data_IF_920076400923
#
_entry.id   IF_920076400923
#
_cell.length_a   1.000
_cell.length_b   1.000
_cell.length_c   1.000
_cell.angle_alpha   90.00
_cell.angle_beta   90.00
_cell.angle_gamma   90.00
#
_symmetry.space_group_name_H-M   'P 1'
#
loop_
_entity.id
_entity.type
_entity.pdbx_description
1 polymer ?
#
# COMPACT_ATOMS: atom_id res chain seq x y z
N UNK A 1 15.25 -15.65 6.28
CA UNK A 1 14.67 -15.13 7.67
C UNK A 1 12.99 -15.53 7.49
N UNK A 2 12.31 -16.38 9.34
CA UNK A 2 11.23 -17.04 9.43
C UNK A 2 10.74 -15.51 9.47
N UNK A 3 9.34 -15.07 9.10
CA UNK A 3 9.20 -13.82 9.29
C UNK A 3 7.78 -14.08 10.44
N UNK A 4 7.53 -15.58 10.81
CA UNK A 4 6.08 -15.72 11.21
C UNK A 4 4.30 -15.45 10.86
N UNK A 5 4.53 -15.39 9.49
CA UNK A 5 3.28 -15.14 9.09
C UNK A 5 2.64 -16.15 8.12
N UNK A 6 3.71 -17.09 8.37
CA UNK A 6 2.87 -18.77 8.07
C UNK A 6 1.33 -18.83 8.36
N UNK A 7 0.27 -18.92 7.11
CA UNK A 7 -0.74 -19.35 7.83
C UNK A 7 -1.83 -18.06 8.11
N UNK A 8 -1.00 -16.80 8.27
CA UNK A 8 -1.87 -15.62 8.66
C UNK A 8 -2.63 -15.21 7.12
N UNK A 9 -3.38 -14.44 7.69
CA UNK A 9 -4.20 -13.99 6.29
C UNK A 9 -3.82 -12.67 5.98
N UNK A 10 -3.79 -12.02 4.91
CA UNK A 10 -3.20 -10.73 4.77
C UNK A 10 -3.94 -10.52 3.51
N UNK A 11 -4.59 -9.31 3.94
CA UNK A 11 -5.75 -8.72 2.82
C UNK A 11 -4.59 -7.26 2.62
N UNK A 12 -4.68 -7.67 1.36
CA UNK A 12 -3.93 -6.10 0.33
C UNK A 12 -4.95 -5.96 -0.57
N UNK A 13 -4.71 -4.12 -0.61
CA UNK A 13 -5.41 -3.13 -1.33
C UNK A 13 -4.91 -2.73 -2.42
N UNK A 14 -5.44 -2.67 -3.88
CA UNK A 14 -4.68 -1.80 -5.08
C UNK A 14 -3.79 -3.42 -5.51
N UNK A 15 -3.85 -3.98 -5.26
CA UNK A 15 -3.46 -5.64 -5.10
C UNK A 15 -3.25 -6.20 -6.96
N UNK A 16 -4.59 -5.97 -7.45
CA UNK A 16 -4.78 -6.36 -9.02
C UNK A 16 -3.05 -6.51 -10.31
N UNK A 17 -2.05 -5.62 -9.88
CA UNK A 17 -1.21 -4.93 -10.21
C UNK A 17 -0.28 -4.28 -9.74
N UNK A 18 1.04 -4.40 -10.35
CA UNK A 18 2.74 -3.05 -9.32
C UNK A 18 2.88 -3.51 -8.02
N UNK A 19 3.15 -2.26 -7.02
CA UNK A 19 3.73 -2.48 -5.79
C UNK A 19 3.02 -3.87 -5.21
N UNK A 20 1.16 -3.50 -5.06
CA UNK A 20 0.32 -4.52 -4.69
C UNK A 20 0.45 -5.87 -4.61
N UNK A 21 0.55 -6.11 -5.89
CA UNK A 21 0.41 -7.48 -6.75
C UNK A 21 2.20 -8.10 -6.38
N UNK A 22 2.96 -7.70 -6.09
CA UNK A 22 4.84 -7.32 -5.58
C UNK A 22 4.72 -8.17 -4.13
N UNK A 23 3.80 -7.20 -3.56
CA UNK A 23 3.73 -7.80 -1.70
C UNK A 23 2.30 -8.44 -2.06
N UNK A 24 1.90 -8.71 -2.30
CA UNK A 24 1.33 -10.02 -2.48
C UNK A 24 1.76 -11.27 -2.87
N UNK A 25 3.10 -11.43 -4.02
CA UNK A 25 3.68 -12.43 -4.09
C UNK A 25 4.43 -12.81 -2.80
N UNK A 26 5.46 -11.16 -2.58
CA UNK A 26 6.72 -11.68 -1.29
C UNK A 26 6.09 -12.00 0.08
N UNK A 27 4.44 -11.77 0.01
CA UNK A 27 3.93 -12.47 1.39
C UNK A 27 3.66 -13.69 1.45
N UNK A 28 2.88 -14.37 -0.09
CA UNK A 28 3.32 -15.73 0.25
C UNK A 28 3.88 -16.42 -0.23
N UNK A 29 5.10 -15.98 -0.49
CA UNK A 29 6.52 -16.36 -0.57
C UNK A 29 6.78 -16.79 0.97
N UNK A 30 6.41 -16.34 2.18
CA UNK A 30 6.60 -16.56 3.65
C UNK A 30 4.93 -17.20 4.32
N UNK A 31 4.30 -17.63 3.32
CA UNK A 31 3.44 -18.82 3.54
C UNK A 31 2.11 -18.07 4.14
N UNK A 32 1.97 -16.67 4.17
CA UNK A 32 0.74 -16.21 4.35
C UNK A 32 -0.24 -16.56 3.46
N UNK A 33 -1.37 -16.37 3.53
CA UNK A 33 -2.71 -16.18 2.91
C UNK A 33 -3.29 -15.30 2.31
N UNK A 34 -3.67 -15.35 1.16
CA UNK A 34 -3.43 -13.97 0.35
C UNK A 34 -4.89 -13.48 -0.29
N UNK A 35 -5.39 -12.57 0.20
CA UNK A 35 -6.66 -11.56 0.05
C UNK A 35 -6.29 -10.89 -1.45
N UNK A 36 -6.27 -11.02 -2.63
CA UNK A 36 -6.08 -9.84 -3.55
C UNK A 36 -7.35 -8.95 -3.82
N UNK A 37 -7.29 -7.91 -3.00
CA UNK A 37 -8.25 -6.96 -3.29
C UNK A 37 -7.87 -5.97 -4.76
N UNK A 38 -8.91 -5.86 -5.66
CA UNK A 38 -8.89 -4.71 -6.62
C UNK A 38 -10.28 -4.24 -6.46
N UNK A 39 -10.21 -2.47 -7.29
CA UNK A 39 -11.75 -2.24 -8.26
C UNK A 39 -12.05 -3.30 -8.86
N UNK A 40 -11.55 -3.94 -9.99
CA UNK A 40 -11.86 -4.77 -10.66
C UNK A 40 -11.96 -6.74 -10.56
N UNK A 41 -12.58 -7.08 -10.63
CA UNK A 41 -12.34 -9.07 -10.48
C UNK A 41 -11.22 -9.32 -10.92
N UNK A 42 -11.66 -9.46 -12.19
CA UNK A 42 -10.62 -9.79 -13.48
C UNK A 42 -9.24 -9.72 -12.66
N UNK A 43 -8.80 -8.55 -12.08
CA UNK A 43 -7.63 -7.86 -11.81
C UNK A 43 -6.76 -8.54 -10.50
N UNK A 44 -7.68 -8.62 -9.82
CA UNK A 44 -7.67 -9.83 -8.24
C UNK A 44 -7.78 -11.11 -8.83
N UNK A 45 -8.68 -11.31 -9.80
CA UNK A 45 -8.61 -13.04 -10.04
C UNK A 45 -7.04 -13.50 -10.61
N UNK A 46 -6.78 -12.64 -11.67
CA UNK A 46 -5.50 -12.90 -12.26
C UNK A 46 -4.46 -13.02 -11.20
N UNK A 47 -4.21 -11.92 -10.48
CA UNK A 47 -2.95 -11.63 -9.79
C UNK A 47 -3.32 -13.08 -8.66
N UNK A 48 -4.23 -13.12 -7.85
CA UNK A 48 -4.30 -14.08 -7.49
C UNK A 48 -4.31 -15.98 -7.70
N UNK A 49 -4.45 -15.71 -9.15
CA UNK A 49 -4.28 -17.06 -9.96
C UNK A 49 -2.91 -16.96 -10.11
N UNK A 50 -1.61 -16.53 -10.31
CA UNK A 50 -0.21 -16.13 -10.01
C UNK A 50 0.32 -16.81 -8.74
N UNK A 51 -0.08 -16.22 -7.92
CA UNK A 51 0.23 -16.46 -6.33
C UNK A 51 -0.42 -18.52 -6.28
N UNK A 52 -1.52 -19.18 -6.87
CA UNK A 52 -1.85 -20.04 -6.63
C UNK A 52 -0.97 -21.58 -7.37
N UNK A 53 -0.29 -20.27 -8.29
CA UNK A 53 0.13 -21.02 -9.36
C UNK A 53 1.65 -21.33 -8.88
N UNK A 54 2.15 -20.59 -8.05
CA UNK A 54 3.75 -20.69 -7.70
C UNK A 54 3.69 -21.48 -6.55
N UNK A 55 2.41 -21.39 -5.68
CA UNK A 55 1.58 -22.62 -4.64
C UNK A 55 1.58 -22.14 -3.54
N UNK A 56 1.21 -21.22 -3.57
CA UNK A 56 0.58 -20.09 -2.51
C UNK A 56 -1.01 -20.48 -2.52
N UNK A 57 -1.74 -20.29 -1.31
CA UNK A 57 -2.43 -19.72 -1.32
C UNK A 57 -3.38 -18.60 -1.19
N UNK A 58 -4.60 -18.03 -2.49
CA UNK A 58 -4.34 -16.57 -2.79
C UNK A 58 -6.24 -16.53 -3.61
N UNK A 59 -6.88 -15.53 -2.68
CA UNK A 59 -8.28 -15.68 -3.80
C UNK A 59 -8.47 -14.12 -3.49
N UNK A 60 -8.63 -13.79 -5.11
CA UNK A 60 -9.22 -12.50 -5.59
C UNK A 60 -10.89 -11.81 -5.02
N UNK A 61 -10.69 -10.57 -4.54
CA UNK A 61 -11.97 -9.77 -4.17
C UNK A 61 -12.08 -8.45 -4.61
N UNK A 62 -13.11 -8.27 -5.46
CA UNK A 62 -13.31 -6.71 -5.82
C UNK A 62 -13.78 -6.34 -4.38
N UNK A 63 -13.51 -4.71 -4.14
CA UNK A 63 -14.30 -3.84 -3.44
C UNK A 63 -13.95 -2.56 -3.99
N UNK A 64 -14.61 -1.67 -3.51
CA UNK A 64 -14.26 -0.16 -3.66
C UNK A 64 -13.78 0.37 -2.34
N UNK A 65 -12.86 0.31 -2.02
CA UNK A 65 -12.17 1.19 -0.71
C UNK A 65 -12.56 2.20 -0.33
N UNK A 66 -13.09 2.90 -1.01
CA UNK A 66 -14.10 4.24 -1.14
C UNK A 66 -15.18 4.36 -0.39
N UNK A 67 -15.71 2.89 -0.58
CA UNK A 67 -17.34 2.60 0.19
C UNK A 67 -17.23 1.74 1.22
N UNK A 68 -17.31 2.06 2.49
CA UNK A 68 -16.92 1.31 3.59
C UNK A 68 -17.69 -0.17 3.39
N UNK A 69 -19.10 0.03 3.02
CA UNK A 69 -20.08 -1.34 2.79
C UNK A 69 -19.38 -2.09 1.99
N UNK A 70 -18.76 -2.03 0.69
CA UNK A 70 -17.98 -3.00 -0.30
C UNK A 70 -17.47 -3.26 0.56
N UNK A 71 -16.40 -2.73 1.59
CA UNK A 71 -14.81 -3.12 2.10
C UNK A 71 -15.26 -3.99 3.17
N UNK A 72 -16.60 -3.68 3.73
CA UNK A 72 -17.11 -4.73 5.22
C UNK A 72 -17.45 -5.71 4.79
N UNK A 73 -18.11 -6.03 3.51
CA UNK A 73 -18.55 -7.22 2.36
C UNK A 73 -17.30 -8.18 2.00
N UNK A 74 -16.23 -7.18 1.70
CA UNK A 74 -14.91 -7.69 1.14
C UNK A 74 -14.42 -8.80 2.43
N UNK A 75 -14.43 -8.07 3.57
CA UNK A 75 -13.93 -8.39 4.46
C UNK A 75 -14.57 -9.86 4.93
N UNK A 76 -15.75 -9.78 4.99
CA UNK A 76 -16.50 -11.22 5.56
C UNK A 76 -16.38 -11.92 4.64
N UNK A 77 -16.36 -11.67 3.33
CA UNK A 77 -15.75 -12.80 2.59
C UNK A 77 -14.20 -13.67 2.58
N UNK A 78 -13.22 -12.88 2.93
CA UNK A 78 -11.99 -12.77 3.35
C UNK A 78 -11.92 -13.63 4.48
N UNK A 79 -13.25 -13.38 5.47
CA UNK A 79 -12.60 -14.11 6.84
C UNK A 79 -13.64 -15.39 6.75
N UNK A 80 -14.79 -15.47 5.98
CA UNK A 80 -15.21 -17.30 5.99
C UNK A 80 -14.07 -17.95 4.92
N UNK A 81 -13.38 -17.30 3.57
CA UNK A 81 -12.65 -18.34 2.50
C UNK A 81 -11.35 -18.58 3.33
N UNK A 82 -10.57 -17.37 3.91
CA UNK A 82 -9.35 -17.63 4.68
C UNK A 82 -8.87 -17.56 5.86
N UNK A 83 -10.05 -17.08 6.72
CA UNK A 83 -9.88 -16.49 8.13
C UNK A 83 -9.69 -15.41 8.25
N UNK A 84 -9.24 -15.34 9.27
CA UNK A 84 -9.28 -14.11 10.50
C UNK A 84 -7.94 -12.85 9.54
N UNK A 85 -7.95 -11.92 8.69
CA UNK A 85 -7.81 -11.05 8.41
C UNK A 85 -6.81 -10.35 9.71
N UNK A 86 -5.54 -10.89 9.48
CA UNK A 86 -4.19 -10.74 10.56
C UNK A 86 -3.68 -9.99 9.66
N UNK A 87 -3.09 -9.50 8.65
CA UNK A 87 -2.55 -8.48 8.24
C UNK A 87 -3.08 -7.43 7.12
N UNK A 88 -2.95 -6.29 6.86
CA UNK A 88 -3.77 -5.19 6.67
C UNK A 88 -2.60 -4.44 5.68
N UNK A 89 -2.78 -4.30 4.24
CA UNK A 89 -1.68 -3.78 3.74
C UNK A 89 -2.98 -2.73 2.83
N UNK A 90 -3.05 -1.03 3.03
CA UNK A 90 -3.48 -0.22 2.23
C UNK A 90 -2.34 0.95 1.36
N UNK A 91 -2.66 -0.50 -0.03
CA UNK A 91 -1.90 -0.18 -0.41
C UNK A 91 -2.74 0.46 -1.76
N UNK A 92 -3.79 0.77 -2.06
CA UNK A 92 -4.81 1.14 -2.95
C UNK A 92 -4.31 2.65 -2.87
N UNK A 93 -4.53 3.46 -4.19
CA UNK A 93 -3.20 4.51 -4.15
C UNK A 93 -4.36 4.67 -5.76
N UNK A 94 -3.75 5.55 -6.48
CA UNK A 94 -3.71 6.43 -7.56
C UNK A 94 -4.46 5.33 -8.63
N UNK A 95 -5.52 5.75 -9.15
CA UNK A 95 -6.30 4.96 -9.88
C UNK A 95 -5.89 5.18 -11.61
N UNK A 96 -4.59 4.15 -11.82
CA UNK A 96 -4.01 4.32 -12.93
C UNK A 96 -5.13 3.44 -14.01
N UNK A 97 -5.88 3.88 -14.87
CA UNK A 97 -6.56 3.63 -15.90
C UNK A 97 -6.01 3.61 -17.13
N UNK A 98 -5.57 4.45 -17.38
CA UNK A 98 -4.99 5.12 -18.17
C UNK A 98 -3.48 5.56 -17.91
N UNK A 99 -2.62 5.58 -19.00
CA UNK A 99 -1.29 6.32 -18.84
C UNK A 99 -1.21 7.43 -18.20
N UNK A 100 -2.82 8.43 -19.07
CA UNK A 100 -2.43 9.50 -18.46
C UNK A 100 -3.47 10.16 -17.02
N UNK A 101 -4.12 8.87 -16.04
CA UNK A 101 -4.36 8.28 -15.09
C UNK A 101 -3.53 8.57 -13.79
N UNK A 102 -2.39 7.74 -14.41
CA UNK A 102 -1.05 7.48 -13.62
C UNK A 102 -0.11 8.51 -13.18
N UNK A 103 -0.09 9.52 -13.77
CA UNK A 103 0.07 11.40 -13.48
C UNK A 103 -1.21 11.50 -12.63
N UNK A 104 -1.23 12.07 -10.95
CA UNK A 104 -2.87 12.68 -10.65
C UNK A 104 -3.37 13.55 -11.58
N UNK A 105 -4.03 13.84 -11.57
CA UNK A 105 -4.45 14.65 -12.88
C UNK A 105 -4.65 16.26 -13.20
N UNK A 106 -4.05 16.05 -11.48
CA UNK A 106 -3.71 17.95 -11.13
C UNK A 106 -2.19 17.71 -12.03
N UNK A 107 -1.83 17.62 -12.86
CA UNK A 107 -0.65 17.62 -14.06
C UNK A 107 -0.15 19.21 -13.98
N UNK A 108 -1.30 19.98 -13.24
CA UNK A 108 -0.96 21.81 -13.33
C UNK A 108 -0.77 22.16 -12.23
N UNK A 109 -0.77 23.24 -12.05
CA UNK A 109 -0.31 24.46 -10.47
C UNK A 109 -1.63 24.36 -9.84
N UNK A 110 -1.25 24.38 -8.49
CA UNK A 110 -2.48 24.21 -7.76
C UNK A 110 -3.77 24.92 -7.92
N UNK A 111 -3.59 26.24 -8.31
CA UNK A 111 -5.07 27.32 -8.74
C UNK A 111 -5.88 26.50 -10.01
N UNK A 112 -5.13 25.52 -10.68
CA UNK A 112 -5.96 25.25 -11.82
C UNK A 112 -7.00 23.64 -11.43
N UNK A 113 -6.51 23.20 -10.28
CA UNK A 113 -7.22 21.67 -9.30
C UNK A 113 -8.39 22.15 -9.58
N UNK A 114 -9.51 21.16 -9.49
CA UNK A 114 -10.52 20.99 -8.71
C UNK A 114 -10.85 20.79 -7.74
N UNK A 115 -12.21 20.84 -7.23
CA UNK A 115 -12.62 20.39 -6.29
C UNK A 115 -13.36 18.70 -6.37
N UNK A 116 -13.37 18.64 -7.18
CA UNK A 116 -13.42 16.93 -7.77
C UNK A 116 -12.33 16.06 -7.49
N UNK A 117 -11.57 16.82 -8.35
CA UNK A 117 -9.75 15.95 -7.94
C UNK A 117 -9.51 16.07 -6.79
N UNK A 118 -9.72 16.90 -5.85
CA UNK A 118 -9.46 16.75 -4.41
C UNK A 118 -10.17 15.82 -3.49
N UNK A 119 -11.12 15.50 -4.00
CA UNK A 119 -12.66 14.62 -3.26
C UNK A 119 -12.27 13.50 -4.15
N UNK A 120 -11.87 12.92 -5.06
CA UNK A 120 -11.44 11.62 -5.58
C UNK A 120 -10.18 11.54 -4.72
N UNK A 121 -9.29 12.29 -4.59
CA UNK A 121 -7.79 11.69 -4.17
C UNK A 121 -7.86 11.72 -2.48
N UNK A 122 -8.96 12.23 -1.98
CA UNK A 122 -9.35 12.23 -0.49
C UNK A 122 -10.30 10.83 -0.18
N UNK A 123 -10.93 10.78 -1.15
CA UNK A 123 -11.63 9.43 -1.37
C UNK A 123 -10.93 8.03 -0.96
N UNK A 124 -9.85 7.73 -2.03
CA UNK A 124 -8.98 6.91 -2.07
C UNK A 124 -8.48 6.90 -1.50
N UNK A 125 -7.20 7.84 -1.03
CA UNK A 125 -5.99 7.52 -0.02
C UNK A 125 -6.97 7.67 1.05
N UNK A 126 -7.26 8.39 1.43
CA UNK A 126 -7.55 8.96 3.18
C UNK A 126 -8.25 7.96 3.55
N UNK A 127 -9.77 8.27 2.94
CA UNK A 127 -11.23 7.19 3.19
C UNK A 127 -10.94 5.95 2.82
N UNK A 128 -10.18 5.20 1.69
CA UNK A 128 -9.68 4.55 2.15
C UNK A 128 -9.16 3.85 2.64
N UNK A 129 -8.01 4.40 3.40
CA UNK A 129 -6.95 3.91 5.13
C UNK A 129 -8.21 3.31 5.42
N UNK A 130 -9.05 4.73 6.02
CA UNK A 130 -10.09 4.54 6.93
C UNK A 130 -11.22 3.32 7.00
N UNK A 131 -11.63 3.18 5.96
CA UNK A 131 -12.23 2.05 5.67
C UNK A 131 -11.97 0.24 5.95
N UNK A 132 -11.13 0.32 5.64
CA UNK A 132 -10.28 -0.84 5.68
C UNK A 132 -9.58 -1.04 6.68
N UNK A 133 -9.42 -0.27 7.35
CA UNK A 133 -8.64 -0.08 8.60
C UNK A 133 -9.87 -0.63 9.99
N UNK A 134 -10.96 0.41 9.89
CA UNK A 134 -12.02 0.12 10.58
C UNK A 134 -12.92 -1.39 10.62
N UNK A 135 -12.55 -1.51 9.50
CA UNK A 135 -12.71 -2.91 8.82
C UNK A 135 -12.23 -4.05 9.83
N UNK A 136 -11.33 -4.11 10.08
CA UNK A 136 -10.35 -5.20 10.23
C UNK A 136 -10.09 -4.89 11.72
N UNK A 137 -9.72 -3.70 11.97
CA UNK A 137 -9.15 -3.39 13.71
C UNK A 137 -9.87 -4.62 14.71
N UNK A 138 -10.98 -4.46 14.99
CA UNK A 138 -11.77 -4.95 15.75
C UNK A 138 -11.55 -6.63 16.03
N UNK A 139 -11.51 -7.36 15.37
CA UNK A 139 -10.83 -8.20 15.19
C UNK A 139 -9.43 -8.86 15.39
N UNK A 140 -9.07 -7.79 14.84
CA UNK A 140 -7.17 -7.84 15.33
C UNK A 140 -7.04 -7.37 16.76
N UNK A 141 -7.55 -6.60 17.62
CA UNK A 141 -7.67 -5.93 18.77
C UNK A 141 -8.27 -7.45 19.92
N UNK A 142 -9.49 -7.97 19.05
CA UNK A 142 -10.06 -8.85 20.11
C UNK A 142 -8.78 -10.33 20.33
N UNK A 143 -8.60 -10.66 18.89
CA UNK A 143 -7.10 -11.55 18.70
C UNK A 143 -5.34 -11.65 19.72
N UNK A 144 -5.36 -10.33 19.87
CA UNK A 144 -4.20 -9.47 20.10
C UNK A 144 -3.42 -9.78 19.56
N UNK A 145 -3.21 -10.01 18.25
CA UNK A 145 -2.24 -9.52 17.38
C UNK A 145 -2.89 -9.07 15.85
N UNK A 146 -2.41 -8.15 15.30
CA UNK A 146 -2.52 -7.35 14.02
C UNK A 146 -1.25 -6.47 13.73
N UNK A 147 -1.12 -6.85 12.12
CA UNK A 147 -0.07 -6.09 11.41
C UNK A 147 -1.09 -4.78 10.42
N UNK A 148 -0.98 -3.24 10.24
CA UNK A 148 -1.09 -2.93 9.43
C UNK A 148 -0.09 -1.97 8.83
N UNK A 149 -0.04 -1.79 7.37
CA UNK A 149 0.85 -1.56 6.93
C UNK A 149 0.36 -0.49 5.98
N UNK A 150 0.42 1.15 6.03
CA UNK A 150 -0.08 1.85 5.17
C UNK A 150 1.22 2.56 4.22
N UNK A 151 0.92 1.86 2.63
CA UNK A 151 1.83 2.38 1.98
C UNK A 151 1.51 4.14 1.66
N UNK A 152 2.22 4.71 1.88
CA UNK A 152 2.13 6.26 1.82
C UNK A 152 3.54 6.58 0.62
N UNK A 153 3.74 7.90 0.45
CA UNK A 153 4.37 8.19 -0.51
C UNK A 153 5.82 9.28 0.19
N UNK A 154 6.95 9.77 -0.25
CA UNK A 154 7.44 10.64 0.24
C UNK A 154 6.85 12.01 -0.42
N UNK A 155 5.72 12.05 -1.01
CA UNK A 155 5.33 13.33 -1.27
C UNK A 155 4.37 13.88 -0.36
N UNK A 156 4.34 12.62 0.92
CA UNK A 156 3.48 12.88 1.69
C UNK A 156 4.49 13.51 2.69
N UNK A 157 5.59 13.39 3.14
CA UNK A 157 6.36 13.50 4.04
C UNK A 157 7.38 14.94 3.53
N UNK A 158 7.37 15.10 2.36
CA UNK A 158 7.99 16.29 2.20
C UNK A 158 7.78 17.51 0.97
N UNK A 159 6.25 16.96 0.58
CA UNK A 159 5.57 17.62 -0.18
C UNK A 159 6.50 17.86 -1.67
N UNK A 160 5.44 17.20 -2.80
CA UNK A 160 5.99 17.60 -3.82
C UNK A 160 5.10 18.23 -4.95
N UNK A 161 5.87 19.18 -5.21
CA UNK A 161 5.23 20.62 -6.38
C UNK A 161 4.33 19.82 -7.17
N UNK A 162 2.72 20.00 -7.75
CA UNK A 162 1.84 19.60 -8.77
C UNK A 162 1.07 18.79 -7.95
N UNK A 163 1.59 17.96 -6.89
CA UNK A 163 0.88 17.04 -5.94
C UNK A 163 0.31 16.94 -4.64
N UNK A 164 -0.13 18.49 -4.64
CA UNK A 164 -0.42 19.11 -3.33
C UNK A 164 -1.35 18.32 -2.56
N UNK A 165 -2.79 17.77 -3.57
CA UNK A 165 -3.73 17.51 -2.77
C UNK A 165 -3.30 15.77 -2.23
N UNK A 166 -2.47 15.62 -3.04
CA UNK A 166 -1.81 14.00 -3.25
C UNK A 166 -1.05 14.18 -1.29
N UNK A 167 0.04 14.59 -1.85
CA UNK A 167 0.91 14.85 -0.66
C UNK A 167 0.09 15.39 0.66
N UNK A 168 -0.98 16.25 0.84
CA UNK A 168 -1.72 16.58 1.90
C UNK A 168 -2.67 15.29 2.06
N UNK A 169 -3.47 14.18 1.26
CA UNK A 169 -3.51 12.86 1.31
C UNK A 169 -2.52 11.71 2.24
N UNK A 170 -1.99 11.76 1.85
CA UNK A 170 -0.72 10.79 2.30
C UNK A 170 -0.09 11.43 3.79
N UNK A 171 0.37 12.44 3.46
CA UNK A 171 0.56 13.53 4.85
C UNK A 171 -0.30 13.19 5.94
N UNK A 172 -1.28 13.13 5.91
CA UNK A 172 -2.87 12.77 6.51
C UNK A 172 -2.71 11.04 7.04
N UNK A 173 -2.16 9.99 6.25
CA UNK A 173 -2.23 8.95 6.36
C UNK A 173 -1.20 8.28 7.44
N UNK A 174 0.00 9.55 7.80
CA UNK A 174 0.73 9.22 8.44
C UNK A 174 0.34 9.93 9.78
N UNK A 175 -0.44 10.76 9.86
CA UNK A 175 -1.05 11.40 11.23
C UNK A 175 -1.69 9.98 11.92
N UNK A 176 -2.85 9.62 11.10
CA UNK A 176 -3.70 8.33 11.53
C UNK A 176 -3.23 7.28 11.42
N UNK A 177 -2.52 7.26 10.93
CA UNK A 177 -0.86 5.93 11.69
C UNK A 177 -0.33 5.93 13.15
N UNK A 178 -0.08 6.90 13.49
CA UNK A 178 0.61 7.54 14.57
C UNK A 178 -0.65 7.41 15.94
N UNK A 179 -1.91 7.96 15.62
CA UNK A 179 -2.75 7.61 16.49
C UNK A 179 -3.18 6.09 16.76
N UNK A 180 -3.19 5.59 15.66
CA UNK A 180 -4.00 4.50 15.62
C UNK A 180 -3.12 3.91 16.50
N UNK A 181 -1.76 3.65 16.09
CA UNK A 181 -0.71 2.84 16.67
C UNK A 181 -0.86 2.86 18.30
N UNK A 182 -0.95 4.23 18.78
CA UNK A 182 -0.81 4.23 20.08
C UNK A 182 -2.45 3.87 20.55
N UNK A 183 -3.23 3.75 19.84
CA UNK A 183 -4.79 3.32 20.69
C UNK A 183 -4.46 1.72 20.59
N UNK A 184 -4.44 1.01 19.38
CA UNK A 184 -3.93 -0.08 19.28
C UNK A 184 -2.85 -1.42 20.02
N UNK A 185 -1.71 0.01 20.40
CA UNK A 185 -0.54 -1.21 21.08
C UNK A 185 -1.03 -1.85 22.04
N UNK A 186 -2.21 -1.60 23.03
CA UNK A 186 -2.37 -2.43 24.18
C UNK A 186 -3.04 -3.71 23.90
N UNK A 187 -3.51 -4.06 22.34
CA UNK A 187 -3.84 -5.04 22.05
C UNK A 187 -2.71 -5.52 21.30
N UNK A 188 -1.70 -5.24 21.32
CA UNK A 188 -0.20 -6.30 20.26
C UNK A 188 -0.64 -6.09 18.92
N UNK A 189 -1.45 -4.78 18.32
CA UNK A 189 -1.56 -4.47 17.15
C UNK A 189 -0.85 -3.24 16.73
N UNK A 190 0.38 -3.55 15.34
CA UNK A 190 0.75 -2.68 15.22
C UNK A 190 0.46 -1.95 13.82
N UNK A 191 0.55 -0.47 13.79
CA UNK A 191 0.14 0.11 12.70
C UNK A 191 1.34 1.28 12.36
N UNK A 192 2.04 1.09 11.15
CA UNK A 192 3.03 1.37 10.20
C UNK A 192 2.64 2.02 9.24
N UNK A 193 3.97 2.57 8.30
CA UNK A 193 4.29 3.21 7.11
C UNK A 193 5.49 2.65 6.36
N UNK A 194 5.09 2.31 5.29
CA UNK A 194 6.35 2.70 4.16
C UNK A 194 6.09 3.58 2.96
N UNK A 195 7.12 4.31 3.20
CA UNK A 195 6.91 5.49 2.26
C UNK A 195 8.21 4.93 1.10
N UNK A 196 7.27 4.69 -0.27
CA UNK A 196 7.71 4.67 -1.86
C UNK A 196 8.41 6.33 -2.43
N UNK A 197 9.52 6.32 -2.87
CA UNK A 197 9.62 7.26 -4.03
C UNK A 197 9.20 6.75 -5.73
N UNK A 198 9.64 7.50 -6.74
CA UNK A 198 10.09 6.75 -7.60
C UNK A 198 10.04 5.71 -7.97
N UNK A 199 8.76 4.56 -7.83
CA UNK A 199 9.34 2.95 -8.26
C UNK A 199 8.37 2.47 -9.90
N UNK A 200 9.48 1.65 -10.52
CA UNK A 200 9.14 1.45 -11.68
C UNK A 200 7.89 0.28 -11.90
N UNK A 201 6.95 0.93 -12.43
CA UNK A 201 6.05 -0.06 -12.43
C UNK A 201 5.36 -0.11 -14.15
N UNK A 202 4.15 -0.74 -14.77
CA UNK A 202 3.85 -0.56 -16.13
C UNK A 202 3.15 0.57 -16.02
N UNK A 203 3.11 1.08 -14.64
CA UNK A 203 2.00 2.33 -15.08
C UNK A 203 2.90 3.67 -15.26
N UNK A 204 4.26 3.64 -14.47
CA UNK A 204 5.02 5.00 -14.93
C UNK A 204 6.56 4.47 -15.57
N UNK A 205 6.52 3.24 -16.20
CA UNK A 205 7.45 3.35 -17.16
C UNK A 205 7.83 3.98 -17.63
N UNK A 206 6.80 4.40 -18.78
CA UNK A 206 6.58 5.27 -20.19
C UNK A 206 7.10 6.66 -19.65
N UNK A 207 6.41 7.21 -18.43
CA UNK A 207 6.70 8.37 -18.06
C UNK A 207 8.30 8.17 -17.32
N UNK A 208 9.12 7.33 -16.90
CA UNK A 208 10.40 7.08 -16.25
C UNK A 208 10.95 7.47 -17.85
N UNK A 209 11.35 6.90 -18.56
CA UNK A 209 11.79 6.46 -19.70
C UNK A 209 11.65 7.93 -20.52
N UNK A 210 10.76 9.05 -20.71
CA UNK A 210 10.88 10.23 -21.48
C UNK A 210 11.32 10.77 -20.24
N UNK A 211 11.53 10.70 -18.68
CA UNK A 211 13.00 11.87 -18.14
C UNK A 211 14.00 11.32 -18.04
N UNK A 212 14.20 10.30 -18.51
CA UNK A 212 15.84 9.33 -18.99
C UNK A 212 16.21 9.85 -17.42
N UNK A 213 18.04 9.79 -17.89
CA UNK A 213 18.52 9.75 -16.68
C UNK A 213 18.68 10.88 -15.61
N UNK A 214 17.64 11.59 -16.11
CA UNK A 214 17.83 13.41 -15.22
C UNK A 214 17.06 12.69 -14.16
N UNK A 215 16.36 11.96 -13.76
CA UNK A 215 15.16 11.18 -12.89
C UNK A 215 16.25 10.93 -11.65
N UNK A 216 17.07 10.01 -12.28
CA UNK A 216 17.76 9.28 -11.09
C UNK A 216 18.99 10.04 -10.44
N UNK A 217 19.34 11.41 -10.63
CA UNK A 217 19.96 12.32 -10.30
C UNK A 217 19.45 12.74 -8.91
N UNK A 218 17.95 12.49 -8.60
CA UNK A 218 17.46 12.96 -7.41
C UNK A 218 17.73 11.42 -6.41
N UNK A 219 17.92 10.80 -6.77
CA UNK A 219 18.36 9.39 -6.03
C UNK A 219 19.76 8.84 -5.31
N UNK A 220 20.20 9.27 -4.64
CA UNK A 220 21.53 8.39 -4.39
C UNK A 220 21.95 7.06 -4.44
N UNK A 221 20.88 6.23 -4.35
CA UNK A 221 20.98 4.61 -4.72
C UNK A 221 20.91 4.48 -5.87
N UNK A 222 20.31 5.51 -7.10
CA UNK A 222 20.15 5.12 -8.15
C UNK A 222 21.81 4.78 -9.05
N UNK A 223 22.20 5.76 -8.66
CA UNK A 223 23.66 5.59 -9.04
C UNK A 223 24.77 4.72 -8.90
N UNK A 224 24.74 4.01 -7.91
CA UNK A 224 25.38 2.94 -7.15
C UNK A 224 24.74 1.21 -7.58
N UNK A 225 23.19 2.07 -8.18
CA UNK A 225 22.24 0.11 -8.51
C UNK A 225 22.46 0.44 -9.88
N UNK A 226 22.50 1.47 -10.75
CA UNK A 226 22.43 1.62 -12.00
C UNK A 226 20.31 1.38 -12.25
N UNK A 227 19.65 1.59 -11.30
CA UNK A 227 18.16 1.61 -11.02
C UNK A 227 17.94 2.42 -10.30
N UNK A 228 16.05 2.67 -10.34
CA UNK A 228 15.08 3.15 -9.79
C UNK A 228 14.83 2.26 -8.74
N UNK A 229 13.74 2.46 -8.14
CA UNK A 229 13.07 1.44 -7.02
C UNK A 229 12.04 0.57 -8.11
N UNK A 230 12.05 -0.23 -7.35
CA UNK A 230 11.47 -1.80 -7.95
C UNK A 230 9.91 -2.39 -6.80
N UNK A 231 9.19 -2.74 -7.68
CA UNK A 231 7.86 -3.26 -6.68
C UNK A 231 8.32 -3.85 -5.47
N UNK A 232 9.56 -4.69 -6.09
CA UNK A 232 10.08 -5.96 -4.90
C UNK A 232 11.09 -4.84 -3.26
N UNK A 233 11.37 -3.87 -3.86
CA UNK A 233 11.97 -2.96 -2.71
C UNK A 233 10.71 -2.45 -2.10
N UNK A 234 9.75 -1.93 -2.57
CA UNK A 234 8.73 -1.96 -1.12
C UNK A 234 7.91 -3.38 -0.61
N UNK A 235 7.96 -4.46 -1.17
CA UNK A 235 7.37 -5.34 -0.82
C UNK A 235 7.94 -5.95 0.30
N UNK A 236 9.61 -6.02 0.22
CA UNK A 236 10.07 -6.40 1.28
C UNK A 236 10.02 -5.65 2.60
N UNK A 237 10.29 -4.12 2.84
CA UNK A 237 9.90 -3.68 3.58
C UNK A 237 8.81 -3.63 4.37
N UNK A 238 7.61 -4.05 3.62
CA UNK A 238 6.16 -4.43 3.67
C UNK A 238 5.91 -5.81 4.45
N UNK A 239 7.08 -6.98 3.86
CA UNK A 239 6.41 -8.03 4.76
C UNK A 239 7.36 -7.87 5.83
N UNK A 240 8.52 -7.28 6.66
CA UNK A 240 9.38 -7.01 7.31
C UNK A 240 8.27 -6.36 8.35
N UNK A 241 7.40 -5.68 8.10
CA UNK A 241 6.63 -4.32 9.04
C UNK A 241 5.48 -5.27 9.26
N UNK A 242 4.91 -6.08 8.18
CA UNK A 242 3.81 -7.06 8.27
C UNK A 242 4.01 -8.54 9.52
N UNK A 243 5.24 -8.72 9.49
CA UNK A 243 5.50 -9.84 10.29
C UNK A 243 5.81 -10.14 11.57
N UNK A 244 6.12 -11.54 12.32
CA UNK A 244 6.07 -10.84 13.91
C UNK A 244 7.52 -10.27 14.30
N UNK A 245 8.27 -10.24 12.85
CA UNK A 245 9.75 -9.79 13.71
C UNK A 245 10.02 -8.13 13.83
N UNK A 246 8.62 -7.66 13.54
CA UNK A 246 8.32 -6.08 13.65
C UNK A 246 7.28 -5.79 14.76
N UNK A 247 7.18 -6.67 16.05
CA UNK A 247 6.16 -6.77 16.93
C UNK A 247 6.29 -5.30 17.75
N UNK A 248 7.97 -4.64 17.54
CA UNK A 248 7.96 -3.93 18.88
C UNK A 248 8.10 -2.52 17.51
N UNK A 249 7.65 -2.47 16.88
CA UNK A 249 7.48 -1.46 15.59
C UNK A 249 6.55 -1.17 15.53
N UNK A 250 5.85 0.20 16.06
CA UNK A 250 5.02 0.91 15.48
C UNK A 250 5.00 2.76 15.64
N UNK A 251 3.82 3.12 14.97
CA UNK A 251 3.79 4.33 14.47
C UNK A 251 5.07 4.94 13.37
N UNK A 252 5.69 3.94 12.80
CA UNK A 252 6.93 4.75 12.06
C UNK A 252 6.61 4.58 10.92
N UNK A 253 7.43 5.81 10.30
CA UNK A 253 7.37 5.72 8.46
C UNK A 253 8.98 5.17 8.46
N UNK A 254 8.49 3.83 7.56
CA UNK A 254 9.62 3.46 6.61
C UNK A 254 9.96 4.25 5.37
N UNK A 255 11.13 4.77 5.24
CA UNK A 255 11.23 5.23 4.16
C UNK A 255 12.07 4.25 2.77
N UNK A 256 11.18 4.21 1.98
CA UNK A 256 11.79 3.12 1.02
C UNK A 256 12.20 3.76 -0.71
N UNK A 257 13.33 4.77 -0.60
CA UNK A 257 13.07 5.37 -1.29
C UNK A 257 14.34 6.13 -2.08
N UNK A 258 15.52 4.97 -1.99
CA UNK A 258 16.57 5.32 -2.54
C UNK A 258 17.36 6.20 -2.21
N UNK A 259 17.18 6.81 -0.89
CA UNK A 259 17.76 8.29 -0.44
C UNK A 259 17.32 9.83 -1.37
N UNK A 260 16.34 9.70 -1.89
CA UNK A 260 15.52 10.77 -2.52
C UNK A 260 14.83 11.74 -0.97
N UNK A 261 15.08 11.80 0.05
CA UNK A 261 14.54 12.20 1.00
C UNK A 261 15.06 11.49 2.15
N UNK A 262 15.36 12.47 2.92
CA UNK A 262 16.06 12.03 4.95
C UNK A 262 14.86 13.03 5.57
N UNK A 263 14.02 12.62 5.24
CA UNK A 263 13.15 13.74 6.19
C UNK A 263 12.33 13.06 7.03
N UNK A 264 12.72 13.36 8.70
CA UNK A 264 12.35 12.83 9.33
C UNK A 264 11.22 12.82 10.55
#
# INVERSE_FOLDING_TARGET
>A
MDLGINGKVALVTGAGRGIGAEICRTLAEDGARIAVNDLFQERADEAAAEIRAAGGEAIGVAADVTDLASIEAAVSRVESELGPVGILVNNAGIPATTAQDAVPSTGGFFPGSSRQDWDRTMGLITYGVLNCSRSVIGGMQERRWGRIVNVISDAGRVGEPRLVAYSMAKAGVIGFTKALAKESGRFAVTVNCVSPATTVTDATREWIEEQGEAIMRGYPLAKGLGRLGLPSDIASAVAFLGSARAEWITGQVLSVNGGYSMAS
#
